data_IF_201088603750
#
_entry.id   IF_201088603750
#
_cell.length_a   1.000
_cell.length_b   1.000
_cell.length_c   1.000
_cell.angle_alpha   90.00
_cell.angle_beta   90.00
_cell.angle_gamma   90.00
#
_symmetry.space_group_name_H-M   'P 1'
#
loop_
_entity.id
_entity.type
_entity.pdbx_description
1 polymer ?
#
# COMPACT_ATOMS: atom_id res chain seq x y z
N UNK A 1 -25.48 2.39 -16.66
CA UNK A 1 -25.42 1.82 -15.04
C UNK A 1 -25.10 0.34 -15.63
N UNK A 2 -24.13 0.33 -16.10
CA UNK A 2 -24.10 -1.58 -16.59
C UNK A 2 -22.31 -1.54 -16.29
N UNK A 3 -21.45 -1.03 -16.54
CA UNK A 3 -19.88 -1.46 -16.60
C UNK A 3 -19.50 -1.68 -15.04
N UNK A 4 -20.09 -1.85 -14.01
CA UNK A 4 -19.96 -1.94 -12.54
C UNK A 4 -20.32 -3.73 -12.14
N UNK A 5 -21.50 -3.80 -12.61
CA UNK A 5 -22.28 -5.44 -12.96
C UNK A 5 -21.51 -6.64 -13.76
N UNK A 6 -21.05 -5.62 -14.59
CA UNK A 6 -20.62 -6.91 -15.91
C UNK A 6 -18.70 -7.13 -15.92
N UNK A 7 -18.20 -5.95 -14.79
CA UNK A 7 -16.41 -6.08 -14.42
C UNK A 7 -16.50 -7.28 -14.01
N UNK A 8 -15.56 -8.09 -14.63
CA UNK A 8 -15.28 -9.58 -14.01
C UNK A 8 -14.28 -9.27 -12.69
N UNK A 9 -14.80 -9.78 -11.59
CA UNK A 9 -13.69 -9.99 -10.28
C UNK A 9 -12.32 -11.33 -10.56
N UNK A 10 -11.30 -10.28 -10.71
CA UNK A 10 -10.33 -11.20 -11.02
C UNK A 10 -8.91 -10.75 -10.31
N UNK A 11 -7.68 -12.17 -9.68
CA UNK A 11 -6.56 -11.28 -8.96
C UNK A 11 -6.00 -10.45 -10.38
N UNK A 12 -5.28 -9.29 -9.07
CA UNK A 12 -5.00 -7.98 -10.02
C UNK A 12 -3.47 -8.73 -10.87
N UNK A 13 -2.85 -9.84 -10.82
CA UNK A 13 -1.85 -10.16 -11.33
C UNK A 13 -2.33 -10.31 -12.90
N UNK A 14 -3.62 -11.34 -12.85
CA UNK A 14 -4.52 -11.44 -14.22
C UNK A 14 -4.66 -10.73 -15.21
N UNK A 15 -5.04 -9.18 -14.51
CA UNK A 15 -5.21 -8.10 -15.45
C UNK A 15 -4.35 -7.76 -16.64
N UNK A 16 -2.78 -8.06 -16.93
CA UNK A 16 -2.20 -8.08 -17.68
C UNK A 16 -1.69 -8.85 -18.71
N UNK A 17 -0.91 -8.50 -19.97
CA UNK A 17 -0.53 -9.99 -20.97
C UNK A 17 0.57 -9.92 -21.37
N UNK A 18 1.55 -10.84 -20.84
CA UNK A 18 1.58 -12.00 -19.95
C UNK A 18 0.95 -11.17 -18.57
N UNK A 19 0.31 -12.43 -17.98
CA UNK A 19 0.57 -12.32 -16.58
C UNK A 19 1.13 -12.42 -15.44
N UNK A 20 0.97 -10.81 -14.64
CA UNK A 20 2.13 -10.50 -13.99
C UNK A 20 2.35 -11.68 -12.39
N UNK A 21 3.42 -12.10 -12.58
CA UNK A 21 3.62 -12.93 -11.67
C UNK A 21 5.24 -12.67 -11.46
N UNK A 22 5.46 -12.78 -10.04
CA UNK A 22 6.81 -12.21 -9.16
C UNK A 22 7.70 -13.51 -8.90
N UNK A 23 8.75 -13.48 -8.67
CA UNK A 23 9.63 -14.21 -8.16
C UNK A 23 9.73 -14.00 -6.65
N UNK A 24 10.14 -15.29 -5.79
CA UNK A 24 10.47 -15.07 -4.38
C UNK A 24 11.48 -13.95 -4.38
N UNK A 25 11.36 -13.33 -3.21
CA UNK A 25 12.71 -11.58 -3.52
C UNK A 25 13.84 -12.34 -2.69
N UNK A 26 13.48 -13.70 -2.22
CA UNK A 26 14.77 -14.51 -1.37
C UNK A 26 15.91 -15.22 -2.90
N UNK A 27 15.35 -15.47 -3.91
CA UNK A 27 15.90 -15.29 -4.85
C UNK A 27 16.44 -14.52 -5.88
N UNK A 28 16.70 -13.20 -5.64
CA UNK A 28 16.87 -12.03 -5.90
C UNK A 28 17.93 -10.88 -5.33
N UNK A 29 18.98 -10.76 -6.12
CA UNK A 29 20.31 -10.11 -5.39
C UNK A 29 19.18 -8.25 -4.92
N UNK A 30 19.82 -7.40 -3.94
CA UNK A 30 19.07 -6.23 -3.73
C UNK A 30 18.98 -5.50 -4.90
N UNK A 31 20.15 -5.02 -6.34
CA UNK A 31 19.92 -4.88 -7.18
C UNK A 31 18.32 -5.21 -8.02
N UNK A 32 18.47 -6.70 -8.18
CA UNK A 32 17.76 -7.01 -9.21
C UNK A 32 16.08 -6.42 -8.83
N UNK A 33 15.92 -6.99 -7.08
CA UNK A 33 14.92 -6.66 -6.23
C UNK A 33 14.62 -5.50 -7.02
N UNK A 34 15.03 -4.67 -6.58
CA UNK A 34 14.64 -2.86 -6.64
C UNK A 34 13.99 -2.50 -8.50
N UNK A 35 15.08 -3.27 -9.31
CA UNK A 35 14.90 -2.64 -11.10
C UNK A 35 13.40 -3.65 -11.16
N UNK A 36 13.04 -4.88 -10.53
CA UNK A 36 11.99 -5.55 -10.94
C UNK A 36 10.72 -5.15 -9.98
N UNK A 37 10.82 -4.66 -8.66
CA UNK A 37 10.16 -3.95 -8.29
C UNK A 37 9.31 -2.56 -8.95
N UNK A 38 10.49 -1.76 -9.51
CA UNK A 38 10.21 -0.40 -10.28
C UNK A 38 9.31 -0.93 -11.73
N UNK A 39 9.72 -1.86 -12.27
CA UNK A 39 8.90 -2.10 -13.30
C UNK A 39 7.81 -3.07 -13.13
N UNK A 40 7.52 -3.43 -11.78
CA UNK A 40 6.24 -3.90 -11.63
C UNK A 40 5.05 -2.59 -10.79
N UNK A 41 5.75 -1.86 -10.76
CA UNK A 41 5.18 -0.29 -10.17
C UNK A 41 4.57 -0.28 -11.24
N UNK A 42 5.91 0.17 -12.59
CA UNK A 42 4.83 1.04 -13.87
C UNK A 42 4.16 0.18 -14.22
N UNK A 43 3.77 -1.23 -14.37
CA UNK A 43 3.17 -2.48 -15.12
C UNK A 43 1.63 -2.12 -14.16
N UNK A 44 1.86 -2.14 -12.59
CA UNK A 44 0.27 -1.69 -11.76
C UNK A 44 -0.14 -0.43 -12.28
N UNK A 45 0.92 0.61 -12.59
CA UNK A 45 0.10 1.83 -12.82
C UNK A 45 -0.37 2.03 -14.51
N UNK A 46 0.37 1.09 -15.17
CA UNK A 46 -0.43 0.54 -16.50
C UNK A 46 -1.57 0.39 -16.51
N UNK A 47 -1.68 -0.46 -15.35
CA UNK A 47 -3.19 -1.23 -15.08
C UNK A 47 -4.04 -0.45 -14.42
N UNK A 48 -3.82 0.90 -14.26
CA UNK A 48 -4.49 1.90 -13.41
C UNK A 48 -4.80 1.29 -11.81
N UNK A 49 -3.60 0.82 -11.21
CA UNK A 49 -3.79 0.40 -10.22
C UNK A 49 -2.08 1.39 -9.56
N UNK A 50 -2.96 2.31 -8.61
CA UNK A 50 -1.89 3.31 -7.75
C UNK A 50 -1.67 2.68 -6.16
N UNK A 51 -0.42 2.61 -5.87
CA UNK A 51 -0.08 2.47 -4.71
C UNK A 51 0.31 3.18 -3.56
N UNK A 52 -0.78 4.14 -2.71
CA UNK A 52 -0.76 5.03 -1.93
C UNK A 52 0.12 4.79 -0.63
N UNK A 53 0.80 5.64 -0.09
CA UNK A 53 1.47 5.23 1.27
C UNK A 53 2.43 4.46 1.49
N UNK A 54 3.12 4.28 0.37
CA UNK A 54 4.25 3.35 0.52
C UNK A 54 5.30 3.32 1.07
N UNK A 55 5.84 4.84 1.17
CA UNK A 55 7.42 5.30 2.05
C UNK A 55 7.53 4.45 3.54
N UNK A 56 7.15 3.96 4.56
CA UNK A 56 7.36 3.57 5.50
C UNK A 56 8.07 2.11 4.98
N UNK A 57 7.83 1.36 3.88
CA UNK A 57 8.25 -0.06 3.22
C UNK A 57 9.61 -0.30 2.35
N UNK A 58 10.33 -1.03 3.12
CA UNK A 58 11.47 -1.00 2.93
C UNK A 58 11.42 -1.52 0.95
N UNK A 59 11.95 -1.63 0.08
CA UNK A 59 11.92 -2.24 -1.60
C UNK A 59 11.22 -3.99 -1.45
N UNK A 60 12.01 -4.67 -0.31
CA UNK A 60 11.89 -5.67 0.18
C UNK A 60 10.27 -5.98 0.38
N UNK A 61 9.98 -5.08 1.79
CA UNK A 61 8.68 -5.00 2.01
C UNK A 61 7.65 -4.82 0.73
N UNK A 62 7.98 -3.93 0.34
CA UNK A 62 6.71 -3.40 -0.65
C UNK A 62 6.61 -4.17 -1.79
N UNK A 63 7.60 -5.20 -2.26
CA UNK A 63 8.10 -6.13 -3.30
C UNK A 63 7.22 -7.39 -2.81
N UNK A 64 7.17 -7.78 -1.23
CA UNK A 64 6.31 -8.98 -0.89
C UNK A 64 5.20 -8.47 -0.72
N UNK A 65 4.24 -7.21 -0.37
CA UNK A 65 3.20 -6.64 -0.47
C UNK A 65 2.79 -6.93 -1.86
N UNK A 66 3.14 -6.44 -2.49
CA UNK A 66 2.66 -6.51 -4.08
C UNK A 66 2.28 -8.12 -4.28
N UNK A 67 3.57 -9.19 -3.99
CA UNK A 67 3.68 -10.13 -4.60
C UNK A 67 2.57 -11.40 -4.21
N UNK A 68 2.30 -11.00 -2.60
CA UNK A 68 1.48 -11.90 -1.55
C UNK A 68 0.60 -11.42 -1.42
N UNK A 69 0.08 -10.46 -1.38
CA UNK A 69 -1.32 -9.76 -1.60
C UNK A 69 -2.07 -8.64 -2.64
N UNK A 70 -1.41 -8.22 -2.91
CA UNK A 70 -1.79 -7.26 -4.31
C UNK A 70 -2.40 -8.25 -5.10
N UNK A 71 -1.15 -8.76 -5.67
CA UNK A 71 -1.44 -9.50 -7.26
C UNK A 71 -2.53 -10.87 -6.96
N UNK A 72 -2.08 -11.06 -6.32
CA UNK A 72 -3.10 -12.74 -6.06
C UNK A 72 -4.63 -12.21 -5.62
N UNK A 73 -5.44 -10.83 -5.19
CA UNK A 73 -6.32 -10.25 -4.88
C UNK A 73 -7.11 -10.27 -5.78
N UNK A 74 -8.17 -10.64 -5.83
CA UNK A 74 -9.45 -10.77 -6.83
C UNK A 74 -10.05 -9.30 -6.74
N UNK A 75 -10.21 -8.77 -7.24
CA UNK A 75 -10.78 -7.18 -7.43
C UNK A 75 -11.64 -7.17 -8.82
N UNK A 76 -12.51 -6.17 -8.17
CA UNK A 76 -13.23 -6.13 -9.59
C UNK A 76 -12.37 -5.17 -10.89
N UNK A 77 -12.47 -5.86 -11.79
CA UNK A 77 -11.67 -4.84 -12.75
C UNK A 77 -12.50 -4.02 -13.99
N UNK A 78 -12.95 -3.20 -13.35
CA UNK A 78 -13.72 -1.92 -14.25
C UNK A 78 -13.19 -0.88 -15.17
N UNK A 79 -13.24 -1.07 -16.32
CA UNK A 79 -12.37 -0.60 -17.35
C UNK A 79 -13.30 0.81 -17.95
N UNK A 80 -12.89 1.76 -16.74
CA UNK A 80 -13.90 2.95 -16.96
C UNK A 80 -12.46 4.23 -17.18
N UNK A 81 -12.88 5.36 -18.03
CA UNK A 81 -11.66 6.29 -18.00
C UNK A 81 -11.45 7.13 -16.84
N UNK A 82 -10.37 7.68 -16.60
CA UNK A 82 -10.19 8.05 -15.18
C UNK A 82 -10.68 7.82 -13.76
N UNK A 83 -10.64 5.89 -14.00
CA UNK A 83 -11.10 5.23 -12.66
C UNK A 83 -9.95 4.59 -12.27
N UNK A 84 -8.79 5.20 -11.40
CA UNK A 84 -7.76 4.11 -11.00
C UNK A 84 -8.51 3.74 -9.66
N UNK A 85 -7.62 2.17 -9.44
CA UNK A 85 -7.44 1.30 -8.27
C UNK A 85 -6.67 2.26 -7.28
N UNK A 86 -7.17 2.41 -6.21
CA UNK A 86 -5.90 2.97 -5.53
C UNK A 86 -5.58 2.36 -3.80
N UNK A 87 -4.65 1.34 -3.74
CA UNK A 87 -3.83 0.62 -2.72
C UNK A 87 -3.60 1.08 -1.62
N UNK A 88 -4.22 1.33 -0.60
CA UNK A 88 -3.55 1.95 0.57
C UNK A 88 -2.27 0.60 0.98
N UNK A 89 -1.08 1.09 0.95
CA UNK A 89 0.00 0.35 1.80
C UNK A 89 0.49 0.82 3.49
N UNK A 90 -0.28 1.80 3.76
CA UNK A 90 -0.41 2.03 5.49
C UNK A 90 -1.28 0.89 6.57
N UNK A 91 -1.81 0.03 5.91
CA UNK A 91 -2.33 -1.08 6.81
C UNK A 91 -1.21 -2.57 6.40
N UNK A 92 -0.50 -2.54 5.99
CA UNK A 92 0.76 -3.74 5.56
C UNK A 92 2.19 -3.05 5.98
N UNK A 93 2.75 -3.90 6.31
CA UNK A 93 3.98 -3.51 6.71
C UNK A 93 4.44 -3.48 8.12
N UNK A 94 6.12 -3.37 8.83
CA UNK A 94 5.94 -3.61 10.42
C UNK A 94 5.42 -2.59 10.93
N UNK A 95 4.48 -2.84 11.94
CA UNK A 95 4.77 -1.79 13.14
C UNK A 95 5.23 -1.00 13.17
N UNK A 96 5.02 0.55 13.60
CA UNK A 96 6.09 0.88 14.36
C UNK A 96 6.07 0.44 16.11
N UNK A 97 6.85 1.13 16.52
CA UNK A 97 7.56 0.16 17.26
C UNK A 97 6.89 0.99 18.93
N UNK A 98 5.87 0.35 19.92
CA UNK A 98 5.56 1.25 20.86
C UNK A 98 6.18 0.86 21.83
N UNK A 99 6.27 1.70 22.88
CA UNK A 99 7.04 1.30 24.47
C UNK A 99 6.22 0.47 25.26
N UNK A 100 7.48 -0.35 25.50
CA UNK A 100 6.93 -1.01 26.99
C UNK A 100 5.99 -0.64 27.81
N UNK A 101 4.71 -1.22 27.96
CA UNK A 101 4.00 -0.39 28.92
C UNK A 101 2.48 0.44 28.57
N UNK A 102 2.82 1.13 27.05
CA UNK A 102 1.89 1.56 26.27
C UNK A 102 0.36 0.87 25.83
N UNK A 103 -0.85 1.50 26.03
CA UNK A 103 -1.31 0.57 25.86
C UNK A 103 -2.30 1.37 24.94
N UNK A 104 -2.44 1.00 23.29
CA UNK A 104 -3.59 1.55 22.37
C UNK A 104 -4.90 0.60 22.22
N UNK A 105 -5.78 1.36 22.33
CA UNK A 105 -7.00 0.68 21.45
C UNK A 105 -6.81 0.05 20.08
N UNK A 106 -7.65 -0.85 19.86
CA UNK A 106 -7.61 -1.53 18.36
C UNK A 106 -7.45 -0.71 17.24
N UNK A 107 -8.64 0.32 17.33
CA UNK A 107 -8.93 0.80 15.77
C UNK A 107 -7.54 1.39 15.93
N UNK A 108 -6.60 2.54 17.19
CA UNK A 108 -5.29 3.21 16.97
C UNK A 108 -4.06 1.79 16.89
N UNK A 109 -3.89 0.59 16.91
CA UNK A 109 -3.18 -0.34 16.59
C UNK A 109 -3.19 -0.72 15.37
N UNK A 110 -4.37 -0.86 14.46
CA UNK A 110 -4.48 -0.75 13.16
C UNK A 110 -4.47 0.13 12.32
N UNK A 111 -4.30 0.82 12.61
CA UNK A 111 -3.59 2.60 12.15
C UNK A 111 -2.82 3.15 12.29
N UNK A 112 -1.54 2.64 13.27
CA UNK A 112 -0.44 2.59 13.16
C UNK A 112 0.34 3.31 12.57
N UNK A 113 0.59 2.48 11.46
CA UNK A 113 1.06 3.14 10.22
C UNK A 113 1.09 4.65 9.97
N UNK A 114 -0.01 4.74 9.30
CA UNK A 114 -0.98 5.71 8.99
C UNK A 114 -0.97 6.98 10.04
N UNK A 115 -1.29 6.15 11.58
CA UNK A 115 -0.82 7.31 12.46
C UNK A 115 0.65 8.21 12.83
N UNK A 116 1.40 7.31 12.21
CA UNK A 116 2.89 7.50 13.14
C UNK A 116 3.43 8.20 11.36
N UNK A 117 3.19 8.18 10.46
CA UNK A 117 4.01 8.68 8.88
C UNK A 117 3.06 9.44 8.25
N UNK A 118 2.09 9.28 7.85
CA UNK A 118 1.18 9.67 7.07
C UNK A 118 0.03 10.85 7.56
N UNK A 119 -0.47 10.72 8.68
CA UNK A 119 -2.42 11.27 9.21
C UNK A 119 -1.27 12.48 9.78
N UNK A 120 -1.87 13.84 9.32
CA UNK A 120 -1.67 15.03 9.43
C UNK A 120 -1.82 15.68 10.91
N UNK A 121 -1.70 16.73 11.40
CA UNK A 121 -1.73 17.02 12.95
C UNK A 121 -3.32 17.15 13.54
N UNK A 122 -4.01 17.76 12.17
CA UNK A 122 -5.40 17.44 12.11
C UNK A 122 -6.34 16.45 12.34
N UNK A 123 -5.96 15.60 11.34
CA UNK A 123 -6.58 14.08 12.17
C UNK A 123 -5.54 13.50 13.39
N UNK A 124 -4.34 13.33 13.36
CA UNK A 124 -4.04 13.05 14.90
C UNK A 124 -4.78 13.42 15.90
N UNK A 125 -4.87 14.86 16.02
CA UNK A 125 -6.12 15.58 17.25
C UNK A 125 -7.20 15.11 17.15
N UNK A 126 -8.21 14.57 15.85
CA UNK A 126 -9.05 14.28 15.95
C UNK A 126 -9.64 12.72 16.91
N UNK A 127 -8.47 12.07 16.55
CA UNK A 127 -8.13 10.11 17.44
C UNK A 127 -7.47 10.48 18.72
N UNK A 128 -6.60 11.32 19.04
CA UNK A 128 -6.40 11.85 20.20
C UNK A 128 -7.33 12.07 21.50
N UNK A 129 -8.39 13.24 20.92
CA UNK A 129 -9.59 13.51 21.61
C UNK A 129 -10.75 12.09 21.50
N UNK A 130 -11.06 11.80 20.42
CA UNK A 130 -11.65 10.41 20.17
C UNK A 130 -11.72 9.09 21.48
N UNK A 131 -10.38 8.98 21.27
CA UNK A 131 -10.11 7.81 22.14
C UNK A 131 -9.18 8.09 23.57
N UNK A 132 -9.18 9.60 23.20
CA UNK A 132 -8.71 9.94 25.18
C UNK A 132 -7.30 9.45 25.30
N UNK A 133 -6.09 9.49 24.24
CA UNK A 133 -4.86 8.72 24.57
C UNK A 133 -3.90 9.87 23.81
N UNK A 134 -2.48 9.34 24.11
CA UNK A 134 -1.69 10.11 23.64
C UNK A 134 -1.00 9.62 22.62
N UNK A 135 -1.27 9.82 20.83
CA UNK A 135 -0.55 8.81 20.06
C UNK A 135 1.00 8.77 19.96
N UNK A 136 1.03 7.67 19.12
CA UNK A 136 2.84 7.61 19.04
C UNK A 136 3.39 8.62 18.23
N UNK A 137 4.62 9.76 18.40
CA UNK A 137 5.35 10.10 18.11
C UNK A 137 5.52 10.24 16.43
N UNK A 138 4.69 11.78 15.47
CA UNK A 138 5.07 11.34 14.32
C UNK A 138 7.04 11.13 13.77
N UNK A 139 7.08 10.13 12.64
CA UNK A 139 8.15 9.86 12.13
C UNK A 139 8.25 10.20 10.47
N UNK A 140 9.10 10.35 10.27
CA UNK A 140 9.16 10.55 8.91
C UNK A 140 10.01 9.42 8.32
N UNK A 141 9.25 9.07 6.78
CA UNK A 141 8.93 7.48 6.66
C UNK A 141 10.41 7.31 6.13
N UNK A 142 11.46 6.38 6.38
CA UNK A 142 12.56 6.11 5.75
C UNK A 142 13.12 5.62 4.54
N UNK A 143 11.75 5.01 3.56
CA UNK A 143 11.96 5.19 2.17
C UNK A 143 11.47 5.64 1.43
N UNK A 144 11.59 7.36 1.13
CA UNK A 144 11.04 8.16 0.53
C UNK A 144 11.01 8.07 -0.98
N UNK A 145 9.95 7.61 -2.15
CA UNK A 145 9.85 7.44 -3.39
C UNK A 145 8.98 8.09 -4.06
N UNK A 146 9.19 8.85 -5.13
CA UNK A 146 8.32 9.06 -6.69
C UNK A 146 7.33 8.22 -7.46
N UNK A 147 6.28 8.07 -6.69
CA UNK A 147 5.63 7.04 -7.32
C UNK A 147 4.70 7.46 -8.33
N UNK A 148 4.03 6.82 -8.81
CA UNK A 148 3.21 7.16 -10.63
C UNK A 148 1.90 7.72 -9.63
N UNK A 149 1.55 8.89 -9.73
CA UNK A 149 0.42 9.58 -10.06
C UNK A 149 -0.35 9.47 -10.89
N UNK A 150 -2.09 9.72 -10.16
CA UNK A 150 -2.90 9.72 -11.37
C UNK A 150 -2.85 10.96 -11.89
N UNK A 151 -3.24 11.48 -13.30
CA UNK A 151 -3.15 12.69 -13.76
C UNK A 151 -4.37 13.74 -13.30
N UNK A 152 -4.05 14.64 -12.77
CA UNK A 152 -4.94 15.59 -12.21
C UNK A 152 -5.66 16.41 -13.26
#
# INVERSE_FOLDING_TARGET
MLAWEQAPVLPVGRWFSPSLVLQPSCNLSEEHLREELWAVIERLYQGRIILDFTDHLSDHELYNLIRKEILPTAIKRVDLPDNYFHWDCSVAGRVPEISDGEWYPEPVIDSLIWLTYYADNAERSEWEVEYGIDLPPREIPPYPRAMPSAPV
#
